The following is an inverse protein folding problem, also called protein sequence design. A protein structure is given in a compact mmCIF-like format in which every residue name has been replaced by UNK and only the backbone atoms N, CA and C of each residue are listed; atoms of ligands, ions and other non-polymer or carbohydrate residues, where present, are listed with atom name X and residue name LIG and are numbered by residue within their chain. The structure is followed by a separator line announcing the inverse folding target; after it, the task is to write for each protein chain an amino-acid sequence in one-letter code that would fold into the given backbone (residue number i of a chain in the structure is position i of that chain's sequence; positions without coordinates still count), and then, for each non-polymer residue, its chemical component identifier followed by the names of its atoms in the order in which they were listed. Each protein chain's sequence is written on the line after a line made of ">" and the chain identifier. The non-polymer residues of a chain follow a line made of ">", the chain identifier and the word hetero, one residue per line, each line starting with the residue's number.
data_IF_463780432973
#
_entry.id   IF_463780432973
#
_cell.length_a   1.000
_cell.length_b   1.000
_cell.length_c   1.000
_cell.angle_alpha   90.00
_cell.angle_beta   90.00
_cell.angle_gamma   90.00
#
_symmetry.space_group_name_H-M   'P 1'
#
loop_
_entity.id
_entity.type
_entity.pdbx_description
1 polymer ?
#
# COMPACT_ATOMS: atom_id res chain seq x y z
N UNK A 1 20.67 -6.89 -5.34
CA UNK A 1 20.57 -6.40 -4.01
C UNK A 1 18.86 -6.54 -3.19
N UNK A 2 18.94 -6.41 -2.01
CA UNK A 2 17.46 -6.57 -1.84
C UNK A 2 16.58 -5.72 -2.57
N UNK A 3 15.46 -6.81 -2.22
CA UNK A 3 13.91 -6.40 -3.39
C UNK A 3 13.22 -6.59 -2.31
N UNK A 4 12.47 -4.74 -1.39
CA UNK A 4 11.76 -5.07 -0.42
C UNK A 4 10.33 -4.67 -1.38
N UNK A 5 9.79 -5.43 -0.98
CA UNK A 5 8.23 -5.22 -1.16
C UNK A 5 7.47 -4.40 0.12
N UNK A 6 6.81 -3.12 -0.33
CA UNK A 6 6.36 -2.49 0.50
C UNK A 6 4.85 -2.09 0.55
N UNK A 7 4.10 -2.04 1.28
CA UNK A 7 2.15 -1.98 1.47
C UNK A 7 2.20 -1.00 1.95
N UNK A 8 1.24 0.06 1.57
CA UNK A 8 0.83 1.38 1.88
C UNK A 8 -0.93 1.32 2.40
N UNK A 9 -1.29 1.27 3.68
CA UNK A 9 -2.66 1.76 4.09
C UNK A 9 -2.98 2.76 4.41
N UNK A 10 -4.13 3.38 4.52
CA UNK A 10 -4.46 4.42 5.67
C UNK A 10 -5.98 4.20 5.68
N UNK A 11 -6.37 5.16 7.11
CA UNK A 11 -8.38 4.91 7.64
C UNK A 11 -7.94 4.68 8.96
N UNK A 12 -8.88 4.83 9.72
CA UNK A 12 -8.57 4.82 11.35
C UNK A 12 -10.08 4.59 11.48
N UNK A 13 -10.26 3.00 12.19
CA UNK A 13 -11.15 2.37 12.21
C UNK A 13 -11.94 2.67 13.86
N UNK A 14 -10.69 2.59 15.00
CA UNK A 14 -11.36 2.64 16.16
C UNK A 14 -9.73 3.74 16.85
N UNK A 15 -11.02 4.59 18.03
CA UNK A 15 -9.36 5.28 18.07
C UNK A 15 -8.81 4.27 19.24
N UNK A 16 -9.14 3.13 19.77
CA UNK A 16 -8.58 2.11 20.57
C UNK A 16 -7.46 1.11 19.76
N UNK A 17 -7.29 1.43 18.39
CA UNK A 17 -6.04 0.98 17.11
C UNK A 17 -5.00 1.71 17.44
N UNK A 18 -4.90 2.74 17.93
CA UNK A 18 -3.65 3.40 18.80
C UNK A 18 -3.97 3.63 20.66
N UNK A 19 -2.54 3.16 20.63
CA UNK A 19 -1.87 2.97 22.11
C UNK A 19 -1.00 3.80 22.60
N UNK A 20 -0.63 4.47 23.32
CA UNK A 20 0.68 4.60 23.80
C UNK A 20 1.10 3.28 25.03
N UNK A 21 1.64 2.50 24.92
CA UNK A 21 2.62 1.49 25.63
C UNK A 21 3.57 1.98 26.80
N UNK A 22 2.73 1.99 28.04
CA UNK A 22 3.86 2.83 29.16
C UNK A 22 5.33 1.71 28.61
N UNK A 23 5.06 1.04 29.21
CA UNK A 23 6.64 -0.29 29.13
C UNK A 23 7.57 -0.08 28.13
N UNK A 24 7.04 -0.26 26.94
CA UNK A 24 7.75 0.55 25.76
C UNK A 24 8.08 2.19 25.45
N UNK A 25 7.10 2.64 26.13
CA UNK A 25 7.35 4.54 25.64
C UNK A 25 6.84 5.02 24.33
N UNK A 26 6.20 4.09 23.58
CA UNK A 26 6.41 3.74 22.18
C UNK A 26 4.65 3.66 21.59
N UNK A 27 4.02 4.62 20.64
CA UNK A 27 2.47 4.29 20.25
C UNK A 27 2.72 3.61 19.41
N UNK A 28 2.05 2.59 19.87
CA UNK A 28 1.70 0.80 19.04
C UNK A 28 0.35 1.05 17.95
N UNK A 29 0.36 0.69 16.91
CA UNK A 29 -1.08 0.88 16.38
C UNK A 29 -1.02 -0.96 15.86
N UNK A 30 -2.60 -0.54 16.05
CA UNK A 30 -3.17 -2.45 15.75
C UNK A 30 -4.59 -2.30 15.26
N UNK A 31 -5.59 -3.14 15.25
CA UNK A 31 -6.47 -3.40 14.96
C UNK A 31 -6.78 -3.63 12.79
N UNK A 32 -7.98 -3.73 12.42
CA UNK A 32 -8.11 -3.99 10.94
C UNK A 32 -6.87 -2.79 10.21
N UNK A 33 -6.64 -1.27 10.50
CA UNK A 33 -5.81 -0.98 9.81
C UNK A 33 -4.36 -1.66 9.50
N UNK A 34 -3.64 -1.83 10.86
CA UNK A 34 -2.76 -2.59 10.95
C UNK A 34 -2.69 -4.11 9.97
N UNK A 35 -4.13 -4.57 10.61
CA UNK A 35 -3.64 -5.96 9.53
C UNK A 35 -4.49 -5.62 7.87
N UNK A 36 -4.89 -5.04 7.76
CA UNK A 36 -4.68 -4.00 5.97
C UNK A 36 -3.23 -3.64 5.76
N UNK A 37 -2.79 -3.14 6.10
CA UNK A 37 -1.60 -2.45 5.68
C UNK A 37 -0.61 -3.76 5.84
N UNK A 38 -0.60 -4.69 6.24
CA UNK A 38 0.21 -6.16 6.68
C UNK A 38 -0.06 -6.49 5.50
N UNK A 39 -1.43 -7.13 5.10
CA UNK A 39 -1.89 -7.78 4.24
C UNK A 39 -1.63 -7.38 2.57
N UNK A 40 -1.78 -5.74 2.57
CA UNK A 40 -1.59 -5.03 1.11
C UNK A 40 -0.01 -5.60 1.07
N UNK A 41 0.79 -5.08 1.95
CA UNK A 41 2.70 -5.17 2.06
C UNK A 41 2.80 -6.44 1.67
N UNK A 42 1.96 -7.66 2.14
CA UNK A 42 2.05 -8.99 2.08
C UNK A 42 2.17 -9.47 0.46
N UNK A 43 0.99 -8.76 0.13
CA UNK A 43 0.73 -8.99 -1.59
C UNK A 43 1.64 -8.58 -2.42
N UNK A 44 2.37 -7.44 -2.49
CA UNK A 44 3.61 -6.88 -3.03
C UNK A 44 4.58 -7.74 -3.17
N UNK A 45 5.05 -7.73 -4.39
CA UNK A 45 6.14 -8.49 -4.93
C UNK A 45 7.43 -7.89 -4.68
N UNK A 46 8.49 -8.21 -4.38
CA UNK A 46 9.81 -7.67 -4.29
C UNK A 46 10.01 -6.29 -5.43
N UNK A 47 10.27 -5.58 -4.48
CA UNK A 47 10.49 -3.86 -5.29
C UNK A 47 9.37 -3.46 -5.65
N UNK A 48 8.12 -3.80 -5.51
CA UNK A 48 6.77 -3.41 -5.61
C UNK A 48 6.21 -2.43 -4.33
N UNK A 49 5.57 -1.44 -4.84
CA UNK A 49 4.63 -0.53 -3.95
C UNK A 49 3.14 -0.85 -4.33
N UNK A 50 2.32 -1.25 -3.05
CA UNK A 50 0.98 -1.35 -3.28
C UNK A 50 0.34 -0.37 -2.39
N UNK A 51 -0.91 0.06 -2.91
CA UNK A 51 -1.62 0.95 -2.08
C UNK A 51 -3.27 0.31 -1.67
N UNK A 52 -3.93 0.43 -0.87
CA UNK A 52 -5.32 0.28 -0.28
C UNK A 52 -6.14 1.69 -1.01
N UNK A 53 -7.20 1.41 -1.71
CA UNK A 53 -8.04 2.05 -1.99
C UNK A 53 -7.63 3.56 -0.96
N UNK A 54 -8.15 3.54 0.11
CA UNK A 54 -8.06 4.32 1.10
C UNK A 54 -6.86 5.09 1.18
N UNK A 55 -5.64 4.42 0.46
CA UNK A 55 -4.43 5.34 0.89
C UNK A 55 -4.58 6.18 -0.45
N UNK A 56 -4.62 5.10 -1.54
CA UNK A 56 -4.77 6.23 -2.88
C UNK A 56 -5.54 7.66 -3.08
N UNK A 57 -7.14 7.31 -2.83
CA UNK A 57 -7.62 8.67 -2.59
C UNK A 57 -7.21 9.98 -1.72
N UNK A 58 -6.62 9.35 -0.27
CA UNK A 58 -5.76 10.33 0.62
C UNK A 58 -3.91 11.15 -0.21
N UNK A 59 -3.85 10.51 -1.50
CA UNK A 59 -2.70 11.12 -2.37
C UNK A 59 -2.92 12.52 -2.52
N UNK A 60 -1.56 13.09 -2.60
CA UNK A 60 -1.62 14.86 -2.93
C UNK A 60 -1.23 14.83 -4.71
N UNK A 61 -2.14 14.17 -5.45
CA UNK A 61 -2.19 13.97 -6.79
C UNK A 61 -1.48 15.06 -7.27
N UNK A 62 -1.68 16.27 -7.20
CA UNK A 62 -1.25 17.72 -7.59
C UNK A 62 0.30 18.18 -7.27
N UNK A 63 0.44 17.28 -6.24
CA UNK A 63 2.30 17.52 -6.03
C UNK A 63 3.13 16.42 -6.08
N UNK A 64 2.63 15.14 -6.71
CA UNK A 64 2.93 13.56 -6.99
C UNK A 64 2.89 13.47 -8.73
N UNK A 65 2.12 14.36 -9.09
CA UNK A 65 1.72 13.81 -10.89
C UNK A 65 3.20 13.67 -11.63
N UNK A 66 4.02 14.49 -11.34
CA UNK A 66 5.40 14.65 -12.25
C UNK A 66 6.45 13.61 -11.42
N UNK A 67 6.05 13.19 -10.61
CA UNK A 67 6.91 11.96 -10.03
C UNK A 67 6.59 10.55 -9.37
N UNK A 68 5.18 10.28 -9.98
CA UNK A 68 4.65 9.12 -9.25
C UNK A 68 3.77 8.64 -10.37
N UNK A 69 3.43 7.39 -11.03
CA UNK A 69 2.27 6.64 -11.83
C UNK A 69 1.73 6.06 -10.59
N UNK A 70 0.51 6.38 -10.44
CA UNK A 70 -0.61 4.80 -9.91
C UNK A 70 -1.55 4.31 -10.74
N UNK A 71 -1.43 3.27 -10.60
CA UNK A 71 -2.44 2.17 -11.49
C UNK A 71 -3.03 1.27 -10.77
N UNK A 72 -4.54 1.40 -11.00
CA UNK A 72 -5.54 0.14 -10.86
C UNK A 72 -4.94 -0.87 -11.25
N UNK A 73 -4.44 -2.01 -10.36
CA UNK A 73 -4.18 -3.06 -10.59
C UNK A 73 -5.28 -4.18 -10.76
N UNK A 74 -6.37 -3.88 -9.83
CA UNK A 74 -8.09 -4.43 -9.35
C UNK A 74 -7.91 -4.48 -8.51
N UNK A 75 -9.45 -5.71 -8.31
CA UNK A 75 -9.85 -6.14 -6.88
C UNK A 75 -9.49 -7.14 -6.38
N UNK A 76 -9.48 -6.94 -4.50
CA UNK A 76 -8.33 -8.54 -4.38
C UNK A 76 -8.65 -8.77 -3.07
N UNK A 77 -9.70 -10.36 -2.68
CA UNK A 77 -9.34 -10.48 -1.59
C UNK A 77 -8.28 -11.24 -0.54
N UNK A 78 -7.81 -10.28 0.43
CA UNK A 78 -6.36 -10.29 0.86
C UNK A 78 -6.43 -11.57 1.81
N UNK A 79 -7.45 -11.59 2.57
CA UNK A 79 -7.46 -12.16 3.73
C UNK A 79 -8.64 -12.54 3.90
N UNK A 80 -9.83 -13.42 4.83
CA UNK A 80 -10.36 -13.81 4.93
C UNK A 80 -11.37 -13.08 6.08
N UNK A 81 -10.33 -12.08 6.56
CA UNK A 81 -10.90 -11.25 7.71
C UNK A 81 -11.03 -9.85 7.10
N UNK A 82 -10.82 -9.66 6.41
CA UNK A 82 -10.07 -8.37 5.62
C UNK A 82 -11.36 -8.33 4.14
N UNK A 83 -12.27 -7.16 4.00
CA UNK A 83 -13.18 -6.42 2.87
C UNK A 83 -11.84 -6.88 1.71
N UNK A 84 -12.56 -7.29 0.70
CA UNK A 84 -12.29 -7.19 -0.77
C UNK A 84 -12.00 -5.70 -0.84
N UNK A 85 -10.90 -5.28 -1.75
CA UNK A 85 -10.67 -4.05 -1.82
C UNK A 85 -10.06 -3.93 -3.61
N UNK A 86 -9.90 -2.76 -3.43
CA UNK A 86 -8.58 -2.25 -4.97
C UNK A 86 -7.35 -1.72 -4.46
N UNK A 87 -6.99 -2.26 -5.17
CA UNK A 87 -5.21 -1.92 -5.36
C UNK A 87 -4.82 -1.39 -5.88
N UNK A 88 -3.81 -0.84 -5.78
CA UNK A 88 -2.73 0.65 -6.48
C UNK A 88 -1.98 0.23 -6.56
N UNK A 89 -1.31 0.19 -7.69
CA UNK A 89 0.59 -0.37 -7.86
C UNK A 89 1.30 1.61 -8.14
N UNK A 90 2.01 1.86 -7.30
CA UNK A 90 2.80 3.09 -7.62
C UNK A 90 4.04 2.89 -8.44
N UNK A 91 4.50 3.16 -9.01
CA UNK A 91 5.81 3.15 -9.39
C UNK A 91 6.58 4.35 -10.19
N UNK A 92 7.44 5.12 -10.32
CA UNK A 92 8.44 6.66 -10.30
C UNK A 92 7.44 6.47 -11.71
N UNK A 93 7.75 7.91 -11.97
CA UNK A 93 7.30 8.10 -13.22
C UNK A 93 8.13 8.41 -14.33
N UNK A 94 9.06 8.63 -13.80
CA UNK A 94 10.50 8.15 -14.82
C UNK A 94 10.68 6.33 -15.73
N UNK A 95 9.99 5.51 -14.73
CA UNK A 95 10.34 4.34 -15.15
C UNK A 95 8.36 3.92 -16.10
N UNK A 96 8.00 5.01 -16.73
CA UNK A 96 6.79 5.39 -17.87
C UNK A 96 7.11 4.52 -18.70
N UNK A 97 8.05 4.94 -19.08
CA UNK A 97 8.73 4.39 -20.90
C UNK A 97 9.37 2.83 -20.50
N UNK A 98 9.55 2.59 -19.59
CA UNK A 98 10.18 0.72 -19.28
C UNK A 98 9.25 0.06 -19.12
N UNK A 99 7.60 0.35 -18.63
CA UNK A 99 6.98 -0.26 -17.94
C UNK A 99 5.91 -1.29 -19.00
N UNK A 100 5.72 -0.88 -20.46
CA UNK A 100 5.25 -1.39 -21.62
C UNK A 100 6.08 -2.66 -21.95
N UNK A 101 7.73 -2.27 -21.43
CA UNK A 101 8.62 -4.04 -21.46
C UNK A 101 8.27 -5.15 -20.56
N UNK A 102 8.01 -4.76 -19.44
CA UNK A 102 7.19 -5.76 -18.16
C UNK A 102 6.58 -6.54 -18.56
N UNK A 103 5.18 -5.78 -19.59
CA UNK A 103 3.95 -6.61 -19.70
C UNK A 103 4.21 -7.52 -20.63
N UNK A 104 5.45 -7.75 -21.48
CA UNK A 104 5.59 -8.53 -22.67
C UNK A 104 6.22 -9.93 -22.18
N UNK A 105 7.06 -9.93 -20.72
CA UNK A 105 8.06 -11.19 -20.36
C UNK A 105 7.08 -11.59 -19.38
N UNK A 106 6.16 -12.44 -19.76
CA UNK A 106 5.93 -14.14 -19.42
C UNK A 106 6.31 -14.77 -20.11
#
# INVERSE_FOLDING_TARGET
>A
GLRVRMGMASGLACEADVQYNKATSRMQYGGDLLATAKAVSDAAAGGMVLLSEDAYVRLPMDQLWDKAMVMHVGEYELNDELAIMDLYQVTGRRLMGRLGVLSVSR
#
